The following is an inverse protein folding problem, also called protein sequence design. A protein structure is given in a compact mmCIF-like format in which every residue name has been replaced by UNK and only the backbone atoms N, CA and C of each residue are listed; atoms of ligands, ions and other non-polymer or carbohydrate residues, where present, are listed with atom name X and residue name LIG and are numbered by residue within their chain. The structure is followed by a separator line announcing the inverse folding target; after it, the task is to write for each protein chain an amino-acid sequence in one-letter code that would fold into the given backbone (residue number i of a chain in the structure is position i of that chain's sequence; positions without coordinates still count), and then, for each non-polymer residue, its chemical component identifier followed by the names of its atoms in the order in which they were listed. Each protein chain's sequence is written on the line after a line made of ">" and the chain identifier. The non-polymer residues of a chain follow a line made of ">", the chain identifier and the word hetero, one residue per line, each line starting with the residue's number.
data_IF_289137052654
#
_entry.id   IF_289137052654
#
_cell.length_a   1.000
_cell.length_b   1.000
_cell.length_c   1.000
_cell.angle_alpha   90.00
_cell.angle_beta   90.00
_cell.angle_gamma   90.00
#
_symmetry.space_group_name_H-M   'P 1'
#
loop_
_entity.id
_entity.type
_entity.pdbx_description
1 polymer ?
#
# COMPACT_ATOMS: atom_id res chain seq x y z
N UNK A 1 21.11 -26.46 -15.38
CA UNK A 1 19.41 -26.50 -16.26
C UNK A 1 18.74 -26.14 -14.72
N UNK A 2 18.18 -25.09 -14.46
CA UNK A 2 17.28 -24.84 -13.39
C UNK A 2 16.38 -25.35 -13.90
N UNK A 3 15.60 -26.08 -12.99
CA UNK A 3 14.30 -26.83 -12.94
C UNK A 3 13.06 -25.77 -12.77
N UNK A 4 12.38 -25.46 -14.19
CA UNK A 4 11.72 -24.94 -14.64
C UNK A 4 10.10 -24.65 -13.96
N UNK A 5 9.58 -25.93 -13.15
CA UNK A 5 8.66 -26.05 -12.16
C UNK A 5 8.93 -26.45 -11.04
N UNK A 6 8.68 -25.52 -10.04
CA UNK A 6 8.17 -26.28 -8.27
C UNK A 6 7.19 -26.83 -8.48
N UNK A 7 7.10 -27.62 -7.42
CA UNK A 7 6.08 -28.41 -6.38
C UNK A 7 6.27 -28.05 -5.38
N UNK A 8 5.36 -27.52 -4.60
CA UNK A 8 5.00 -27.32 -2.96
C UNK A 8 4.06 -28.44 -2.76
N UNK A 9 4.86 -29.05 -1.68
CA UNK A 9 4.00 -30.10 -1.44
C UNK A 9 3.33 -30.44 0.30
N UNK A 10 2.37 -30.92 0.56
CA UNK A 10 2.21 -30.40 1.86
C UNK A 10 2.05 -29.86 2.69
N UNK A 11 1.12 -28.62 1.96
CA UNK A 11 0.83 -27.37 2.60
C UNK A 11 -0.16 -27.10 3.14
N UNK A 12 -0.82 -26.35 4.04
CA UNK A 12 -1.85 -26.12 4.57
C UNK A 12 -2.52 -24.68 3.48
N UNK A 13 -2.81 -25.15 2.18
CA UNK A 13 -3.28 -24.10 1.58
C UNK A 13 -4.80 -23.03 1.78
N UNK A 14 -4.17 -21.86 2.45
CA UNK A 14 -4.75 -21.25 2.39
C UNK A 14 -5.49 -20.10 1.03
N UNK A 15 -6.58 -20.35 0.50
CA UNK A 15 -7.46 -19.47 -0.26
C UNK A 15 -8.21 -18.49 0.37
N UNK A 16 -8.35 -17.06 0.33
CA UNK A 16 -9.29 -16.36 0.92
C UNK A 16 -10.27 -15.89 -0.55
N UNK A 17 -9.86 -16.21 -1.23
CA UNK A 17 -11.02 -16.22 -2.19
C UNK A 17 -12.73 -17.24 -2.14
N UNK A 18 -11.90 -18.47 -1.81
CA UNK A 18 -13.39 -19.56 -2.17
C UNK A 18 -13.43 -19.30 0.02
N UNK A 19 -12.69 -18.96 0.51
CA UNK A 19 -12.70 -18.54 2.13
C UNK A 19 -12.32 -20.37 2.52
N UNK A 20 -11.53 -21.20 2.12
CA UNK A 20 -11.18 -22.48 2.51
C UNK A 20 -9.51 -22.84 2.68
N UNK A 21 -9.36 -23.82 3.45
CA UNK A 21 -8.09 -24.04 4.34
C UNK A 21 -8.35 -25.82 3.73
N UNK A 22 -7.38 -25.81 3.17
CA UNK A 22 -7.20 -27.39 3.06
C UNK A 22 -5.45 -27.88 2.87
N UNK A 23 -5.34 -29.12 3.59
CA UNK A 23 -4.11 -29.46 3.29
C UNK A 23 -4.08 -30.59 1.61
N UNK A 24 -3.01 -29.46 1.06
CA UNK A 24 -2.64 -29.74 -0.52
C UNK A 24 -1.57 -29.76 -0.99
N UNK A 25 -1.33 -29.43 -2.08
CA UNK A 25 -0.25 -29.24 -3.02
C UNK A 25 -0.11 -28.25 -4.18
N UNK A 26 0.69 -27.41 -4.77
CA UNK A 26 0.53 -26.53 -5.77
C UNK A 26 1.66 -26.56 -6.81
N UNK A 27 1.82 -26.64 -7.96
CA UNK A 27 2.50 -26.47 -8.95
C UNK A 27 2.38 -25.50 -9.81
N UNK A 28 3.72 -24.09 -9.07
CA UNK A 28 4.22 -23.34 -10.19
C UNK A 28 5.09 -23.47 -11.17
N UNK A 29 4.95 -23.46 -12.60
CA UNK A 29 5.31 -23.29 -14.01
C UNK A 29 5.75 -21.71 -13.82
N UNK A 30 7.31 -21.65 -14.72
CA UNK A 30 7.17 -20.03 -15.05
C UNK A 30 6.59 -18.89 -14.35
N UNK A 31 6.74 -18.64 -13.06
CA UNK A 31 6.22 -17.96 -11.96
C UNK A 31 4.42 -17.90 -11.92
N UNK A 32 4.14 -18.85 -12.08
CA UNK A 32 2.46 -18.75 -12.32
C UNK A 32 2.22 -20.39 -11.86
N UNK A 33 0.79 -20.27 -10.82
CA UNK A 33 0.11 -21.20 -10.43
C UNK A 33 -0.77 -22.03 -11.96
N UNK A 34 -0.21 -23.18 -11.88
CA UNK A 34 -0.94 -23.96 -12.83
C UNK A 34 -1.53 -25.26 -12.40
N UNK A 35 -1.38 -25.68 -11.21
CA UNK A 35 -2.25 -26.67 -10.50
C UNK A 35 -2.56 -26.51 -9.36
N UNK A 36 -3.58 -27.11 -8.73
CA UNK A 36 -3.67 -26.97 -6.99
C UNK A 36 -4.41 -28.31 -7.12
N UNK A 37 -3.49 -28.82 -6.56
CA UNK A 37 -4.06 -30.19 -5.61
C UNK A 37 -4.74 -30.31 -4.31
N UNK A 38 -5.97 -31.27 -4.37
CA UNK A 38 -6.43 -31.17 -3.01
C UNK A 38 -6.40 -32.27 -1.93
N UNK A 39 -4.67 -32.50 -2.35
CA UNK A 39 -3.95 -33.61 -1.98
C UNK A 39 -2.29 -33.59 -1.35
N UNK A 40 -1.94 -33.74 -0.36
CA UNK A 40 -0.39 -33.07 -0.02
C UNK A 40 0.03 -34.27 -0.67
N UNK A 41 0.36 -35.00 -1.57
CA UNK A 41 1.24 -35.65 -2.29
C UNK A 41 0.63 -35.70 -3.71
N UNK A 42 0.31 -35.08 -5.13
CA UNK A 42 0.14 -35.34 -6.39
C UNK A 42 0.69 -36.64 -6.77
N UNK A 43 -0.28 -37.19 -7.55
CA UNK A 43 -0.01 -37.79 -8.13
C UNK A 43 0.96 -37.84 -10.08
N UNK A 44 2.12 -37.07 -10.09
CA UNK A 44 2.56 -35.92 -10.57
C UNK A 44 3.86 -36.46 -11.03
N UNK A 45 4.57 -36.09 -12.57
CA UNK A 45 5.64 -36.30 -13.10
C UNK A 45 6.75 -34.78 -12.43
N UNK A 46 7.36 -35.58 -10.99
CA UNK A 46 8.21 -35.29 -10.30
C UNK A 46 9.41 -35.12 -10.83
N UNK A 47 10.01 -35.42 -11.68
CA UNK A 47 11.25 -35.59 -12.36
C UNK A 47 12.43 -34.19 -12.51
N UNK A 48 11.22 -33.31 -13.65
CA UNK A 48 11.43 -31.95 -13.58
C UNK A 48 11.13 -30.73 -12.48
N UNK A 49 10.86 -31.56 -11.31
CA UNK A 49 10.42 -30.48 -10.33
C UNK A 49 11.20 -30.25 -9.71
N UNK A 50 11.50 -28.57 -9.18
CA UNK A 50 12.31 -28.35 -7.73
C UNK A 50 10.98 -28.82 -6.59
N UNK A 51 11.11 -29.07 -5.67
CA UNK A 51 10.16 -29.86 -4.40
C UNK A 51 10.47 -29.05 -3.56
N UNK A 52 9.40 -28.44 -2.66
CA UNK A 52 9.11 -27.99 -1.07
C UNK A 52 8.67 -28.54 -0.36
N UNK A 53 9.05 -29.49 0.37
CA UNK A 53 7.72 -29.58 1.30
C UNK A 53 7.39 -28.81 2.57
N UNK A 54 6.27 -28.53 2.53
CA UNK A 54 6.30 -27.55 3.39
C UNK A 54 5.83 -28.02 4.84
N UNK A 55 5.81 -29.60 5.26
CA UNK A 55 5.67 -30.07 6.04
C UNK A 55 4.13 -29.39 7.40
N UNK A 56 2.79 -29.51 6.42
CA UNK A 56 1.46 -28.59 6.85
C UNK A 56 1.66 -27.23 7.39
N UNK A 57 2.71 -26.49 6.98
CA UNK A 57 2.74 -24.84 6.92
C UNK A 57 1.54 -24.75 5.88
N UNK A 58 1.49 -23.62 6.90
CA UNK A 58 0.79 -22.35 5.90
C UNK A 58 1.33 -21.54 4.49
N UNK A 59 0.81 -21.87 3.38
CA UNK A 59 1.08 -20.93 1.43
C UNK A 59 -0.51 -20.32 1.79
N UNK A 60 -0.11 -19.24 1.89
CA UNK A 60 -0.79 -18.00 1.37
C UNK A 60 -0.95 -17.46 0.35
N UNK A 61 -1.70 -17.16 -0.42
CA UNK A 61 -1.52 -15.72 -1.36
C UNK A 61 -0.04 -14.45 -0.81
N UNK A 62 0.57 -13.97 -1.76
CA UNK A 62 1.78 -13.05 -0.75
C UNK A 62 1.07 -11.89 -0.48
N UNK A 63 1.03 -11.34 0.34
CA UNK A 63 0.82 -9.90 1.51
C UNK A 63 1.10 -9.32 0.58
N UNK A 64 0.03 -8.15 0.51
CA UNK A 64 0.50 -6.88 -0.32
C UNK A 64 0.10 -5.88 1.08
N UNK A 65 1.14 -5.05 1.49
CA UNK A 65 1.23 -2.95 2.08
C UNK A 65 0.96 -2.23 1.27
N UNK A 66 -0.17 -1.62 1.57
CA UNK A 66 -0.48 -0.38 0.54
C UNK A 66 0.01 0.89 1.21
N UNK A 67 0.98 1.42 2.10
CA UNK A 67 1.24 2.50 2.74
C UNK A 67 2.82 2.59 3.64
N UNK A 68 3.44 2.01 2.46
CA UNK A 68 5.03 1.87 2.53
C UNK A 68 5.83 2.68 2.50
N UNK A 69 6.75 3.42 3.03
CA UNK A 69 7.91 4.57 2.92
C UNK A 69 8.97 4.10 2.70
N UNK A 70 9.64 3.79 1.21
CA UNK A 70 10.68 3.61 0.93
C UNK A 70 12.00 4.18 1.10
N UNK A 71 11.91 5.42 1.97
CA UNK A 71 12.95 6.60 1.96
C UNK A 71 13.90 7.01 0.35
N UNK A 72 13.64 6.07 -0.85
CA UNK A 72 14.23 6.63 -1.97
C UNK A 72 13.15 6.98 -3.22
N UNK A 73 13.24 7.91 -3.46
CA UNK A 73 14.67 8.91 -3.56
C UNK A 73 14.39 9.94 -2.59
N UNK A 74 16.14 10.08 -1.58
CA UNK A 74 16.29 11.14 -0.76
C UNK A 74 16.56 11.08 0.62
N UNK A 75 15.75 10.16 1.00
CA UNK A 75 16.30 9.81 2.49
C UNK A 75 16.70 8.24 2.12
N UNK A 76 17.66 7.61 1.18
CA UNK A 76 18.43 6.41 1.42
C UNK A 76 19.25 6.22 2.92
N UNK A 77 19.36 7.34 3.47
CA UNK A 77 19.86 6.80 4.51
C UNK A 77 19.31 6.19 5.63
N UNK A 78 17.74 6.36 5.65
CA UNK A 78 16.41 5.68 6.20
C UNK A 78 16.59 4.44 6.13
N UNK A 79 15.54 4.55 4.74
CA UNK A 79 15.34 3.41 4.12
C UNK A 79 15.71 3.40 2.40
N UNK A 80 16.57 2.10 1.72
CA UNK A 80 16.44 2.22 0.17
C UNK A 80 15.81 1.09 -0.36
N UNK A 81 14.57 0.98 -1.40
CA UNK A 81 14.18 0.28 -2.38
C UNK A 81 14.53 -1.48 -2.00
N UNK A 82 15.90 -1.48 -2.04
CA UNK A 82 16.36 -2.49 -1.81
C UNK A 82 16.67 -3.27 -0.33
N UNK A 83 16.51 -2.25 0.95
CA UNK A 83 16.22 -2.70 1.57
C UNK A 83 15.16 -3.05 2.26
N UNK A 84 13.97 -1.97 2.02
CA UNK A 84 13.02 -2.61 2.27
C UNK A 84 12.58 -3.70 1.34
N UNK A 85 12.63 -4.08 0.14
CA UNK A 85 12.29 -5.42 -0.63
C UNK A 85 12.31 -6.35 0.35
N UNK A 86 13.63 -6.14 0.89
CA UNK A 86 14.36 -7.60 1.66
C UNK A 86 13.30 -7.34 2.93
N UNK A 87 13.40 -6.69 3.29
CA UNK A 87 12.34 -6.86 4.78
C UNK A 87 11.11 -7.08 4.66
N UNK A 88 10.39 -6.72 3.12
CA UNK A 88 8.93 -7.00 3.20
C UNK A 88 8.94 -8.71 2.47
N UNK A 89 10.28 -8.97 1.57
CA UNK A 89 10.00 -10.36 1.16
C UNK A 89 10.12 -11.29 2.20
N UNK A 90 11.11 -10.80 3.45
CA UNK A 90 11.44 -11.84 4.21
C UNK A 90 9.77 -12.24 5.15
N UNK A 91 9.01 -10.55 5.13
CA UNK A 91 7.69 -11.20 6.31
C UNK A 91 6.64 -11.48 5.30
N UNK A 92 6.99 -12.68 3.95
CA UNK A 92 5.76 -12.68 3.41
C UNK A 92 5.26 -11.90 2.28
N UNK A 93 5.21 -10.56 2.18
CA UNK A 93 5.09 -9.27 1.45
C UNK A 93 5.52 -9.61 0.02
N UNK A 94 4.59 -9.38 -0.90
CA UNK A 94 4.97 -9.67 -2.44
C UNK A 94 4.98 -8.53 -3.31
N UNK A 95 4.14 -7.55 -2.65
CA UNK A 95 3.78 -6.13 -3.40
C UNK A 95 4.16 -5.33 -2.28
N UNK A 96 4.38 -3.94 -2.50
CA UNK A 96 4.12 -2.75 -1.45
C UNK A 96 3.64 -1.82 -2.65
N UNK A 97 3.32 -0.54 -2.43
CA UNK A 97 2.40 0.07 -2.65
C UNK A 97 3.63 1.61 -1.76
N UNK A 98 4.45 2.36 -2.33
CA UNK A 98 4.87 3.28 -1.81
C UNK A 98 4.65 4.79 -1.61
N UNK A 99 4.34 5.63 -0.80
CA UNK A 99 3.97 6.72 -0.09
C UNK A 99 4.70 7.69 -1.20
N UNK A 100 4.01 9.00 -1.40
CA UNK A 100 4.93 9.88 -2.61
C UNK A 100 5.83 11.00 -1.73
N UNK A 101 5.94 10.88 0.09
CA UNK A 101 6.93 11.78 0.70
C UNK A 101 7.96 11.28 0.48
N UNK A 102 8.98 11.18 -0.29
CA UNK A 102 10.18 10.86 -0.42
C UNK A 102 10.69 12.39 -1.03
N UNK A 103 12.05 12.33 -1.04
CA UNK A 103 12.89 13.88 -1.79
C UNK A 103 13.60 13.33 -2.85
N UNK A 104 13.19 14.01 -4.20
CA UNK A 104 11.70 15.21 -4.46
C UNK A 104 10.64 14.29 -4.30
N UNK A 105 9.30 14.67 -4.08
CA UNK A 105 7.90 14.34 -4.02
C UNK A 105 7.73 13.50 -5.01
N UNK A 106 7.01 12.45 -5.24
CA UNK A 106 6.27 11.89 -6.18
C UNK A 106 4.92 12.97 -6.98
N UNK A 107 5.49 13.81 -7.39
CA UNK A 107 4.31 14.64 -8.43
C UNK A 107 4.62 14.72 -9.76
N UNK A 108 5.46 14.45 -10.23
CA UNK A 108 6.29 14.26 -11.60
C UNK A 108 6.36 12.40 -12.50
N UNK A 109 5.79 12.88 -13.73
CA UNK A 109 5.78 11.04 -14.08
C UNK A 109 7.30 10.52 -14.71
N UNK A 110 7.93 11.32 -14.43
CA UNK A 110 9.55 11.00 -14.35
C UNK A 110 9.81 10.13 -13.27
N UNK A 111 9.97 10.69 -12.10
CA UNK A 111 9.44 10.06 -10.50
C UNK A 111 8.65 9.28 -10.41
N UNK A 112 7.78 9.13 -11.00
CA UNK A 112 6.93 7.63 -11.07
C UNK A 112 7.41 6.41 -11.40
N UNK A 113 8.42 6.75 -12.92
CA UNK A 113 8.96 6.05 -13.67
C UNK A 113 10.36 5.83 -13.26
N UNK A 114 10.74 6.86 -12.47
CA UNK A 114 12.16 6.50 -12.12
C UNK A 114 12.15 5.08 -10.59
N UNK A 115 11.17 5.37 -9.97
CA UNK A 115 10.90 4.18 -8.45
C UNK A 115 10.60 2.96 -9.47
N UNK A 116 9.82 2.64 -10.66
CA UNK A 116 9.47 1.41 -11.33
C UNK A 116 10.46 0.72 -11.98
N UNK A 117 11.47 1.62 -12.60
CA UNK A 117 12.67 0.97 -13.01
C UNK A 117 13.57 1.21 -12.06
N UNK A 118 13.97 1.43 -11.71
CA UNK A 118 15.06 0.91 -9.97
C UNK A 118 14.44 0.25 -9.28
N UNK A 119 12.93 -0.33 -8.92
CA UNK A 119 12.33 -1.25 -8.51
C UNK A 119 13.20 -2.65 -9.45
N UNK A 120 12.94 -2.80 -10.75
CA UNK A 120 12.82 -3.52 -11.71
C UNK A 120 14.09 -3.97 -11.61
N UNK A 121 15.31 -3.46 -10.81
CA UNK A 121 16.70 -3.68 -11.01
C UNK A 121 17.41 -3.86 -9.49
N UNK A 122 16.71 -3.83 -8.58
CA UNK A 122 16.83 -4.06 -6.90
C UNK A 122 15.98 -4.17 -6.74
N UNK A 123 14.36 -4.87 -6.90
CA UNK A 123 13.83 -5.42 -5.78
C UNK A 123 13.38 -6.71 -6.20
N UNK A 124 12.86 -7.61 -5.26
CA UNK A 124 12.63 -8.57 -5.41
C UNK A 124 11.10 -9.36 -5.26
N UNK A 125 10.28 -8.15 -5.20
CA UNK A 125 9.17 -7.60 -4.90
C UNK A 125 8.53 -7.16 -5.57
N UNK A 126 6.97 -7.02 -5.78
CA UNK A 126 6.39 -5.78 -6.68
C UNK A 126 6.33 -4.04 -5.86
N UNK A 127 6.99 -3.19 -6.35
CA UNK A 127 6.71 -1.71 -5.84
C UNK A 127 5.86 -0.91 -7.10
N UNK A 128 4.78 -0.40 -6.06
CA UNK A 128 3.60 0.36 -6.82
C UNK A 128 3.63 1.76 -5.87
N UNK A 129 4.52 2.78 -7.11
CA UNK A 129 4.29 4.02 -6.62
C UNK A 129 3.31 4.44 -6.52
N UNK A 130 2.53 5.36 -5.51
CA UNK A 130 1.95 6.57 -5.22
C UNK A 130 2.33 7.66 -5.61
N UNK A 131 1.13 8.46 -6.29
CA UNK A 131 1.86 9.73 -6.67
C UNK A 131 0.88 10.63 -5.67
N UNK A 132 1.74 12.07 -5.87
CA UNK A 132 1.44 12.83 -5.13
C UNK A 132 -0.06 14.02 -5.61
N UNK A 133 -1.32 14.06 -4.69
CA UNK A 133 -2.54 14.82 -4.91
C UNK A 133 -1.90 16.05 -5.61
N UNK A 134 -1.47 16.56 -4.84
CA UNK A 134 -0.95 18.28 -5.10
C UNK A 134 0.57 18.40 -5.43
N UNK A 135 0.86 19.39 -6.04
CA UNK A 135 2.46 20.06 -6.24
C UNK A 135 3.14 20.02 -4.89
N UNK A 136 4.13 19.11 -5.06
CA UNK A 136 4.53 19.42 -3.71
C UNK A 136 4.58 19.35 -2.21
N UNK A 137 2.98 18.43 -2.51
CA UNK A 137 2.54 18.70 -1.21
C UNK A 137 1.45 19.67 -0.65
N UNK A 138 2.03 20.82 -1.67
CA UNK A 138 1.06 22.26 -1.00
C UNK A 138 0.15 22.79 -0.66
N UNK A 139 -0.86 21.47 -1.12
CA UNK A 139 -1.93 21.54 -0.76
C UNK A 139 -2.90 22.34 -2.22
N UNK A 140 -1.91 23.43 -2.84
CA UNK A 140 -2.39 24.49 -3.75
C UNK A 140 -3.03 23.77 -4.97
N UNK A 141 -1.91 23.09 -5.88
CA UNK A 141 -2.01 22.98 -7.03
C UNK A 141 -2.03 21.70 -7.27
N UNK A 142 -3.20 21.10 -8.09
CA UNK A 142 -3.17 19.47 -7.94
C UNK A 142 -2.20 19.37 -8.79
N UNK A 143 -1.57 17.46 -9.07
CA UNK A 143 -0.94 16.94 -10.02
C UNK A 143 -1.48 16.55 -11.05
N UNK A 144 -0.76 16.49 -12.65
CA UNK A 144 -0.94 15.43 -13.55
C UNK A 144 -1.74 14.63 -13.31
N UNK A 145 -2.76 14.22 -12.83
CA UNK A 145 -3.06 12.78 -12.27
C UNK A 145 -3.65 11.79 -13.40
N UNK A 146 -4.04 12.30 -14.01
CA UNK A 146 -3.82 11.43 -15.73
C UNK A 146 -2.26 11.03 -16.19
N UNK A 147 -1.98 11.94 -16.36
CA UNK A 147 -0.22 11.97 -16.65
C UNK A 147 0.45 10.94 -15.87
N UNK A 148 -0.09 10.89 -14.47
CA UNK A 148 0.84 9.92 -13.39
C UNK A 148 0.58 8.82 -13.47
N UNK A 149 -0.87 8.68 -13.22
CA UNK A 149 -1.72 7.20 -13.79
C UNK A 149 -0.91 6.54 -15.24
N UNK A 150 -1.15 7.37 -16.12
CA UNK A 150 -0.61 6.61 -17.30
C UNK A 150 1.10 6.06 -17.42
N UNK A 151 2.22 7.09 -15.88
CA UNK A 151 2.93 6.95 -15.95
C UNK A 151 3.65 5.13 -14.60
N UNK A 152 2.61 4.69 -14.20
CA UNK A 152 2.66 3.66 -13.57
C UNK A 152 1.79 4.29 -12.01
N UNK A 153 1.22 5.04 -11.77
CA UNK A 153 1.27 5.29 -10.21
C UNK A 153 -0.26 4.56 -10.15
N UNK A 154 0.07 3.62 -8.91
CA UNK A 154 -1.98 2.94 -8.26
C UNK A 154 -2.32 3.39 -7.65
N UNK A 155 -1.71 4.84 -7.14
CA UNK A 155 -2.92 5.62 -6.14
C UNK A 155 -2.34 6.75 -6.02
N UNK A 156 -2.88 7.59 -4.94
CA UNK A 156 -2.16 9.07 -5.37
C UNK A 156 -2.93 9.85 -3.49
N UNK A 157 -1.51 10.42 -3.11
CA UNK A 157 -1.79 11.34 -1.90
C UNK A 157 -1.39 12.16 -1.41
N UNK A 158 -1.44 12.99 -0.47
CA UNK A 158 -0.52 14.03 -0.22
C UNK A 158 0.18 13.44 1.70
N UNK A 159 0.42 12.23 1.10
CA UNK A 159 1.11 11.24 2.66
C UNK A 159 0.51 12.15 3.93
N UNK A 160 1.06 12.28 5.06
CA UNK A 160 1.01 13.44 6.32
C UNK A 160 0.57 14.54 6.20
N UNK A 161 0.45 15.49 4.57
CA UNK A 161 0.54 16.99 4.62
C UNK A 161 -1.67 16.86 4.13
N UNK A 162 -1.67 18.01 5.06
CA UNK A 162 -3.72 18.23 5.09
C UNK A 162 -3.36 19.15 3.46
N UNK A 163 -4.91 19.01 2.63
CA UNK A 163 -5.10 19.60 1.37
C UNK A 163 -6.03 20.56 2.43
N UNK A 164 -6.29 21.62 3.37
CA UNK A 164 -6.56 22.54 4.44
C UNK A 164 -7.79 23.28 3.48
N UNK A 165 -7.58 23.48 2.23
CA UNK A 165 -8.44 24.21 1.39
C UNK A 165 -9.34 23.32 0.73
N UNK A 166 -10.82 23.18 1.24
CA UNK A 166 -11.76 22.31 0.89
C UNK A 166 -12.40 22.46 -0.82
N UNK A 167 -12.14 23.66 -1.50
CA UNK A 167 -12.45 23.89 -2.35
C UNK A 167 -11.18 23.12 -3.85
N UNK A 168 -9.92 23.41 -3.51
CA UNK A 168 -9.22 22.62 -3.63
C UNK A 168 -9.40 21.02 -3.30
N UNK A 169 -9.15 20.55 -2.66
CA UNK A 169 -9.42 18.96 -2.24
C UNK A 169 -10.91 18.60 -3.19
N UNK A 170 -11.86 19.06 -3.16
CA UNK A 170 -13.14 18.84 -3.97
C UNK A 170 -12.89 18.90 -5.60
N UNK A 171 -11.93 20.05 -6.00
CA UNK A 171 -11.23 20.12 -7.36
C UNK A 171 -10.72 18.65 -7.79
N UNK A 172 -9.61 19.10 -6.75
CA UNK A 172 -8.73 17.16 -7.05
C UNK A 172 -9.64 16.12 -7.61
N UNK A 173 -10.38 16.02 -6.10
CA UNK A 173 -11.52 14.47 -6.47
C UNK A 173 -12.53 14.32 -7.61
N UNK A 174 -12.57 15.57 -8.23
CA UNK A 174 -13.42 15.56 -9.33
C UNK A 174 -12.50 15.36 -10.46
N UNK A 175 -11.66 16.11 -10.32
CA UNK A 175 -10.61 15.24 -11.53
C UNK A 175 -10.53 13.71 -11.23
N UNK A 176 -9.57 13.74 -10.29
CA UNK A 176 -9.39 11.86 -9.91
C UNK A 176 -10.77 11.28 -10.27
N UNK A 177 -11.81 11.53 -10.42
CA UNK A 177 -12.74 10.57 -10.79
C UNK A 177 -13.02 10.34 -12.02
N UNK A 178 -12.39 11.15 -12.60
CA UNK A 178 -12.96 11.29 -14.27
C UNK A 178 -11.39 10.27 -14.54
N UNK A 179 -10.75 9.93 -13.88
CA UNK A 179 -9.33 9.16 -14.55
C UNK A 179 -9.99 7.96 -13.66
N UNK A 180 -11.01 7.42 -12.52
CA UNK A 180 -10.99 6.21 -12.10
C UNK A 180 -9.96 6.12 -11.27
N UNK A 181 -9.02 7.11 -10.91
CA UNK A 181 -7.70 7.20 -9.93
C UNK A 181 -8.15 6.42 -8.64
N UNK A 182 -7.23 6.15 -7.71
CA UNK A 182 -7.85 5.47 -6.25
C UNK A 182 -7.18 6.76 -4.93
N UNK A 183 -8.08 7.38 -4.46
CA UNK A 183 -7.55 8.17 -3.44
C UNK A 183 -6.90 7.01 -2.34
N UNK A 184 -5.49 7.47 -1.42
CA UNK A 184 -5.23 6.44 -0.28
C UNK A 184 -4.95 7.91 0.61
N UNK A 185 -5.71 8.35 1.58
CA UNK A 185 -5.83 9.72 2.22
C UNK A 185 -5.09 8.94 3.58
N UNK A 186 -3.93 9.66 4.23
CA UNK A 186 -4.20 9.65 5.83
C UNK A 186 -5.22 10.70 5.80
N UNK A 187 -6.09 10.93 6.90
CA UNK A 187 -7.01 11.65 7.78
C UNK A 187 -5.99 12.55 8.24
N UNK A 188 -5.69 14.04 8.17
CA UNK A 188 -4.63 14.91 9.03
C UNK A 188 -5.26 15.96 8.64
N UNK A 189 -5.22 16.65 10.15
CA UNK A 189 -5.99 18.34 10.60
C UNK A 189 -4.95 19.29 10.74
N UNK A 190 -5.54 20.22 10.99
CA UNK A 190 -4.43 21.71 11.60
C UNK A 190 -4.76 21.30 12.99
N UNK A 191 -5.28 20.56 13.30
CA UNK A 191 -5.51 20.36 14.70
C UNK A 191 -4.20 19.11 15.02
N UNK A 192 -3.58 18.85 14.38
CA UNK A 192 -2.50 17.59 14.49
C UNK A 192 -1.18 18.47 14.88
N UNK A 193 -1.17 19.86 14.44
CA UNK A 193 -0.09 20.92 14.50
C UNK A 193 0.02 21.06 16.12
N UNK A 194 1.32 20.24 16.22
CA UNK A 194 2.16 20.09 17.56
C UNK A 194 2.03 18.83 18.22
N UNK A 195 0.87 18.09 17.85
CA UNK A 195 0.90 17.08 18.50
C UNK A 195 1.99 15.90 18.29
N UNK A 196 2.30 14.99 19.56
CA UNK A 196 3.37 14.24 19.66
C UNK A 196 2.82 12.73 19.75
N UNK A 197 1.50 12.69 20.24
CA UNK A 197 1.08 11.47 20.69
C UNK A 197 -0.20 11.62 20.92
N UNK A 198 -1.02 10.48 21.00
CA UNK A 198 -2.37 10.56 21.40
C UNK A 198 -2.50 11.35 22.66
N UNK A 199 -4.04 12.44 22.44
CA UNK A 199 -4.03 13.05 23.52
C UNK A 199 -5.08 12.41 24.84
N UNK A 200 -4.57 12.21 25.71
CA UNK A 200 -4.94 11.05 26.73
C UNK A 200 -4.61 11.75 27.88
N UNK A 201 -4.80 10.77 29.34
CA UNK A 201 -4.06 11.33 30.66
C UNK A 201 -2.95 11.09 30.32
N UNK A 202 -2.06 10.08 29.72
CA UNK A 202 -0.81 9.06 29.49
C UNK A 202 -0.22 11.20 29.47
N UNK A 203 -0.55 11.58 27.75
CA UNK A 203 0.29 12.64 27.74
C UNK A 203 0.19 13.68 28.01
N UNK A 204 -0.50 13.91 29.08
CA UNK A 204 -0.75 14.67 30.13
C UNK A 204 -0.01 14.40 31.21
N UNK A 205 -0.11 13.66 31.75
CA UNK A 205 1.54 12.97 32.51
C UNK A 205 2.29 13.39 32.66
N UNK A 206 3.17 12.73 31.25
CA UNK A 206 4.20 13.19 30.35
C UNK A 206 4.55 14.36 30.63
N UNK A 207 3.53 15.70 30.04
CA UNK A 207 3.75 17.12 29.68
C UNK A 207 3.88 16.86 28.25
N UNK A 208 3.57 15.72 27.40
CA UNK A 208 3.48 15.70 25.71
C UNK A 208 2.41 16.67 25.07
N UNK A 209 1.85 17.54 24.20
CA UNK A 209 1.16 17.80 23.47
C UNK A 209 0.38 16.66 22.78
N UNK A 210 -1.10 16.88 23.31
CA UNK A 210 -1.51 15.14 22.59
C UNK A 210 -2.29 15.71 21.28
N UNK A 211 -2.34 14.69 20.17
CA UNK A 211 -3.43 14.82 19.29
C UNK A 211 -4.89 14.71 19.52
N UNK A 212 -5.40 14.98 19.21
CA UNK A 212 -6.99 15.11 19.88
C UNK A 212 -7.84 13.83 18.81
N UNK A 213 -8.35 12.96 19.54
CA UNK A 213 -9.24 11.62 18.43
C UNK A 213 -10.42 12.78 17.44
N UNK A 214 -10.11 13.91 17.32
CA UNK A 214 -11.26 15.08 16.87
C UNK A 214 -11.24 15.22 15.24
N UNK A 215 -9.20 15.47 15.63
CA UNK A 215 -8.37 16.00 14.33
C UNK A 215 -8.31 14.49 13.38
N UNK A 216 -8.88 13.63 13.75
CA UNK A 216 -8.46 12.67 12.50
C UNK A 216 -9.78 12.31 11.70
N UNK A 217 -11.48 12.50 12.84
CA UNK A 217 -12.73 12.32 12.54
C UNK A 217 -13.01 13.53 12.02
N UNK A 218 -12.81 14.80 11.79
CA UNK A 218 -12.89 15.64 11.13
C UNK A 218 -12.52 16.17 9.70
N UNK A 219 -11.44 15.72 9.10
CA UNK A 219 -10.73 15.84 8.06
C UNK A 219 -11.16 14.44 7.56
N UNK A 220 -11.35 13.09 8.14
CA UNK A 220 -12.08 12.25 7.30
C UNK A 220 -13.33 12.05 7.01
N UNK A 221 -14.43 12.31 7.84
CA UNK A 221 -15.64 13.05 7.50
C UNK A 221 -15.82 14.07 6.58
N UNK A 222 -15.26 15.12 6.40
CA UNK A 222 -14.73 16.08 5.34
C UNK A 222 -14.59 15.80 3.71
N UNK A 223 -13.46 14.65 3.87
CA UNK A 223 -12.97 13.97 2.57
C UNK A 223 -13.93 13.22 2.33
N UNK A 224 -14.88 12.40 3.33
CA UNK A 224 -15.75 10.98 2.41
C UNK A 224 -16.99 11.87 1.83
N UNK A 225 -17.21 12.93 2.31
CA UNK A 225 -18.91 13.63 2.03
C UNK A 225 -18.34 13.92 0.62
N UNK A 226 -17.12 14.64 0.30
CA UNK A 226 -16.76 15.45 -0.63
C UNK A 226 -16.17 13.83 -1.74
N UNK A 227 -15.38 12.68 -1.02
CA UNK A 227 -15.95 11.74 -1.93
C UNK A 227 -16.72 11.26 -2.48
N UNK A 228 -17.58 10.83 -1.56
CA UNK A 228 -19.33 10.27 -2.07
C UNK A 228 -19.77 11.78 -2.82
N UNK A 229 -19.43 12.84 -3.14
CA UNK A 229 -20.45 14.10 -4.05
C UNK A 229 -19.68 13.44 -5.35
N UNK A 230 -18.07 13.66 -5.38
CA UNK A 230 -17.36 13.43 -6.78
C UNK A 230 -17.07 12.26 -7.41
N UNK A 231 -17.66 11.06 -6.13
CA UNK A 231 -17.79 9.80 -6.42
C UNK A 231 -16.41 9.54 -6.72
N UNK A 232 -14.97 10.09 -6.48
CA UNK A 232 -14.24 9.47 -6.32
C UNK A 232 -13.82 8.13 -5.63
N UNK A 233 -12.84 6.98 -6.02
CA UNK A 233 -12.86 5.83 -5.48
C UNK A 233 -11.51 6.59 -4.23
N UNK A 234 -11.98 6.49 -2.82
CA UNK A 234 -11.65 6.73 -1.59
C UNK A 234 -11.32 5.35 -0.48
N UNK A 235 -9.87 5.72 -0.26
CA UNK A 235 -9.48 4.97 0.98
C UNK A 235 -9.07 5.15 1.73
N UNK A 236 -9.28 5.33 3.03
CA UNK A 236 -8.88 5.90 4.09
C UNK A 236 -7.68 5.13 4.86
N UNK A 237 -6.69 5.57 5.18
CA UNK A 237 -5.26 5.07 5.69
C UNK A 237 -5.43 5.34 7.17
N UNK A 238 -4.67 4.31 8.04
CA UNK A 238 -4.43 4.31 9.37
C UNK A 238 -5.52 4.75 10.45
N UNK A 239 -7.09 4.14 10.06
CA UNK A 239 -7.52 4.62 10.93
C UNK A 239 -7.76 4.19 12.54
N UNK A 240 -7.52 5.22 13.43
CA UNK A 240 -7.04 5.07 14.63
C UNK A 240 -8.04 5.16 15.93
N UNK A 241 -9.18 5.70 15.29
CA UNK A 241 -10.12 5.82 16.19
C UNK A 241 -11.50 5.04 16.20
N UNK A 242 -12.33 4.61 17.40
CA UNK A 242 -13.16 4.54 17.45
C UNK A 242 -14.71 5.10 16.72
N UNK A 243 -14.38 6.55 16.85
CA UNK A 243 -15.29 7.43 16.14
C UNK A 243 -14.82 7.40 14.70
N UNK A 244 -13.67 7.11 14.16
CA UNK A 244 -13.16 7.10 12.63
C UNK A 244 -14.01 5.89 12.00
N UNK A 245 -14.10 4.91 12.60
CA UNK A 245 -14.03 3.62 12.35
C UNK A 245 -16.27 3.91 12.17
N UNK A 246 -16.72 4.36 12.91
CA UNK A 246 -18.23 4.49 12.91
C UNK A 246 -18.65 5.64 11.57
N UNK A 247 -17.52 6.28 11.06
CA UNK A 247 -17.37 6.85 10.23
C UNK A 247 -17.65 6.44 8.74
N UNK A 248 -16.65 5.25 8.84
CA UNK A 248 -16.34 4.71 7.28
C UNK A 248 -17.26 3.37 7.47
N UNK A 249 -18.26 2.82 8.51
CA UNK A 249 -19.27 2.22 8.37
C UNK A 249 -20.59 2.45 8.05
#
# INVERSE_FOLDING_TARGET
>A
MTKKKLLIKNALLVDPKNEMEFIGSLLVEKGIIREIFNKPSPNYDISDCKIIDCKKNALSPGLIDMWVFAGEPGYEHIETIEDISNAAKASGITSIACRPDTNPIIDEAELVQYIIRKSEDKSQINILPIAALTKKHEGKNMTEIGLLKEAGAVGFSDAYNEINNTNILKNVFTYASNFNAQIMQLPVSDLDKFGVMNESEISMRLGLPGIAKISETIALERELRIAHHTKVKYHSMCISTSESYDVVN
#
